data_IF_668602750759
#
_entry.id   IF_668602750759
#
_cell.length_a   1.000
_cell.length_b   1.000
_cell.length_c   1.000
_cell.angle_alpha   90.00
_cell.angle_beta   90.00
_cell.angle_gamma   90.00
#
_symmetry.space_group_name_H-M   'P 1'
#
loop_
_entity.id
_entity.type
_entity.pdbx_description
1 polymer ?
#
# COMPACT_ATOMS: atom_id res chain seq x y z
N UNK A 1 4.05 -11.94 -2.47
CA UNK A 1 4.39 -10.67 -1.61
C UNK A 1 4.53 -10.54 -0.24
N UNK A 2 5.00 -9.43 0.54
CA UNK A 2 5.05 -9.30 1.95
C UNK A 2 3.65 -9.06 2.81
N UNK A 3 2.58 -8.63 1.75
CA UNK A 3 0.93 -8.39 2.12
C UNK A 3 0.30 -9.94 1.87
N UNK A 4 0.50 -10.46 0.91
CA UNK A 4 0.13 -11.66 1.01
C UNK A 4 0.71 -13.00 2.03
N UNK A 5 2.14 -12.60 2.41
CA UNK A 5 2.63 -13.45 3.90
C UNK A 5 1.98 -12.68 4.88
N UNK A 6 1.94 -11.89 5.38
CA UNK A 6 1.15 -10.94 6.25
C UNK A 6 -0.46 -12.00 6.18
N UNK A 7 -1.21 -11.77 5.31
CA UNK A 7 -2.44 -12.69 5.44
C UNK A 7 -2.76 -13.78 6.08
N UNK A 8 -1.88 -14.74 5.03
CA UNK A 8 -1.44 -15.58 5.63
C UNK A 8 -1.17 -16.20 6.83
N UNK A 9 -0.29 -15.57 7.69
CA UNK A 9 0.13 -15.42 9.17
C UNK A 9 -1.01 -15.40 9.80
N UNK A 10 -1.62 -13.96 9.94
CA UNK A 10 -2.22 -12.66 10.46
C UNK A 10 -3.74 -12.99 10.04
N UNK A 11 -4.83 -14.12 10.41
CA UNK A 11 -6.11 -14.46 9.25
C UNK A 11 -7.17 -12.84 9.81
N UNK A 12 -6.64 -12.08 10.84
CA UNK A 12 -7.39 -11.04 11.32
C UNK A 12 -6.88 -9.59 9.92
N UNK A 13 -5.77 -9.44 8.96
CA UNK A 13 -5.22 -8.63 8.12
C UNK A 13 -6.08 -8.69 6.79
N UNK A 14 -6.48 -7.53 6.68
CA UNK A 14 -6.99 -8.07 5.19
C UNK A 14 -6.45 -6.85 4.15
N UNK A 15 -5.84 -7.25 3.17
CA UNK A 15 -5.68 -6.39 2.09
C UNK A 15 -6.45 -5.45 1.83
N UNK A 16 -6.23 -4.00 1.82
CA UNK A 16 -7.68 -2.89 0.84
C UNK A 16 -7.46 -3.07 -0.54
N UNK A 17 -8.43 -3.70 -1.34
CA UNK A 17 -8.21 -4.09 -2.30
C UNK A 17 -8.31 -2.87 -3.47
N UNK A 18 -7.84 -2.07 -3.80
CA UNK A 18 -7.90 -0.91 -4.59
C UNK A 18 -8.46 -0.89 -6.15
N UNK A 19 -9.21 0.14 -6.28
CA UNK A 19 -9.81 0.15 -7.73
C UNK A 19 -8.42 1.04 -8.41
N UNK A 20 -8.63 0.45 -9.68
CA UNK A 20 -7.43 1.27 -11.06
C UNK A 20 -8.00 1.34 -12.40
N UNK A 21 -7.37 2.50 -12.88
CA UNK A 21 -7.80 2.57 -14.33
C UNK A 21 -7.13 1.49 -15.45
N UNK A 22 -5.85 1.08 -14.87
CA UNK A 22 -5.13 0.26 -15.81
C UNK A 22 -5.41 -1.23 -15.82
N UNK A 23 -5.36 -1.16 -17.50
CA UNK A 23 -6.11 -2.98 -17.49
C UNK A 23 -5.61 -4.02 -17.25
N UNK A 24 -5.82 -5.15 -16.61
CA UNK A 24 -4.90 -5.88 -15.51
C UNK A 24 -3.87 -6.82 -16.59
N UNK A 25 -3.13 -7.23 -15.45
CA UNK A 25 -2.60 -8.22 -16.01
C UNK A 25 -2.43 -9.58 -16.14
N UNK A 26 -1.82 -10.44 -16.64
CA UNK A 26 -1.85 -11.54 -17.26
C UNK A 26 -2.43 -12.76 -16.18
N UNK A 27 -2.09 -12.57 -14.96
CA UNK A 27 -1.75 -12.92 -13.63
C UNK A 27 -2.85 -12.14 -13.17
N UNK A 28 -3.54 -11.26 -12.82
CA UNK A 28 -4.06 -10.59 -11.64
C UNK A 28 -5.60 -10.85 -11.95
N UNK A 29 -6.35 -10.68 -10.91
CA UNK A 29 -7.68 -11.29 -10.99
C UNK A 29 -8.31 -10.11 -9.98
N UNK A 30 -9.66 -9.91 -10.57
CA UNK A 30 -10.76 -9.06 -10.53
C UNK A 30 -11.27 -9.31 -8.84
N UNK A 31 -10.99 -8.31 -8.28
CA UNK A 31 -11.55 -7.84 -7.04
C UNK A 31 -10.75 -8.79 -5.73
N UNK A 32 -9.66 -9.37 -6.44
CA UNK A 32 -8.41 -9.92 -5.50
C UNK A 32 -7.44 -9.03 -5.85
N UNK A 33 -6.70 -8.86 -6.61
CA UNK A 33 -5.60 -8.23 -6.71
C UNK A 33 -5.80 -6.69 -6.93
N UNK A 34 -6.96 -6.12 -7.73
CA UNK A 34 -7.30 -4.74 -7.98
C UNK A 34 -8.72 -4.73 -8.23
N UNK A 35 -9.79 -3.71 -8.29
CA UNK A 35 -11.14 -3.45 -8.86
C UNK A 35 -10.62 -2.62 -10.65
N UNK A 36 -10.80 -3.46 -11.43
CA UNK A 36 -10.18 -2.74 -12.56
C UNK A 36 -11.60 -2.06 -13.37
N UNK A 37 -11.91 -0.81 -13.27
CA UNK A 37 -12.40 0.03 -13.39
C UNK A 37 -12.56 1.35 -14.63
N UNK A 38 -13.03 1.74 -15.53
CA UNK A 38 -13.45 2.53 -16.67
C UNK A 38 -12.30 3.99 -15.82
N UNK A 39 -12.26 4.75 -16.63
CA UNK A 39 -11.37 6.21 -16.66
C UNK A 39 -12.22 6.83 -16.06
N UNK A 40 -13.73 7.18 -16.78
CA UNK A 40 -14.94 7.81 -16.26
C UNK A 40 -15.60 7.57 -15.06
N UNK A 41 -15.27 6.35 -15.17
CA UNK A 41 -15.94 5.85 -13.47
C UNK A 41 -15.10 6.03 -12.26
N UNK A 42 -14.10 6.06 -11.91
CA UNK A 42 -12.99 6.09 -11.25
C UNK A 42 -12.99 7.99 -11.05
N UNK A 43 -13.19 9.17 -12.02
CA UNK A 43 -13.25 10.21 -11.56
C UNK A 43 -14.93 10.25 -11.29
N UNK A 44 -15.82 9.81 -11.78
CA UNK A 44 -17.27 10.64 -11.26
C UNK A 44 -17.03 9.86 -9.09
N UNK A 45 -16.35 8.87 -9.03
CA UNK A 45 -16.37 8.52 -7.66
C UNK A 45 -15.25 9.83 -6.92
N UNK A 46 -14.13 9.79 -7.28
CA UNK A 46 -13.90 11.07 -7.28
C UNK A 46 -14.53 12.36 -6.77
N UNK A 47 -15.29 12.90 -7.97
CA UNK A 47 -16.16 14.25 -7.76
C UNK A 47 -16.89 13.72 -6.69
N UNK A 48 -17.50 12.57 -6.29
CA UNK A 48 -18.38 11.92 -5.27
C UNK A 48 -17.51 11.86 -4.01
N UNK A 49 -16.79 12.04 -3.50
CA UNK A 49 -15.42 12.37 -2.67
C UNK A 49 -15.44 10.30 -1.70
N UNK A 50 -15.13 9.32 -2.86
CA UNK A 50 -15.54 8.49 -2.59
C UNK A 50 -14.39 7.17 -1.99
N UNK A 51 -13.22 8.45 -2.10
CA UNK A 51 -11.96 7.50 -1.89
C UNK A 51 -11.13 8.44 -0.27
N UNK A 52 -10.98 6.73 0.51
CA UNK A 52 -10.31 7.69 1.50
C UNK A 52 -8.67 8.43 0.97
N UNK A 53 -7.72 7.59 -0.56
CA UNK A 53 -6.85 8.12 -1.18
C UNK A 53 -7.07 7.88 -2.11
N UNK A 54 -6.47 8.49 -3.55
CA UNK A 54 -6.41 8.16 -4.44
C UNK A 54 -5.14 9.10 -5.24
N UNK A 55 -4.72 8.23 -5.81
CA UNK A 55 -3.22 9.05 -6.85
C UNK A 55 -3.28 8.29 -8.34
N UNK A 56 -2.49 9.60 -8.92
CA UNK A 56 -2.30 9.24 -10.76
C UNK A 56 -0.81 8.70 -10.44
N UNK A 57 -0.87 7.41 -10.78
CA UNK A 57 0.83 6.88 -10.25
C UNK A 57 0.89 6.57 -12.39
N UNK A 58 1.64 7.78 -12.78
CA UNK A 58 2.37 7.43 -14.46
C UNK A 58 0.91 8.02 -14.98
N UNK A 59 -0.34 6.62 -16.06
CA UNK A 59 -1.42 7.43 -16.52
C UNK A 59 -2.19 6.73 -16.02
N UNK A 60 -2.43 6.05 -14.84
CA UNK A 60 -2.82 5.44 -14.38
C UNK A 60 -3.89 5.84 -12.99
N UNK A 61 -4.88 5.76 -12.97
CA UNK A 61 -5.37 5.95 -11.33
C UNK A 61 -5.47 5.28 -10.40
N UNK A 62 -5.37 4.85 -9.02
CA UNK A 62 -5.15 4.31 -7.88
C UNK A 62 -5.62 4.76 -7.08
N UNK A 63 -6.63 4.02 -5.94
CA UNK A 63 -7.15 4.53 -4.86
C UNK A 63 -8.19 3.56 -4.17
N UNK A 64 -8.35 4.16 -3.05
CA UNK A 64 -8.86 3.33 -1.96
C UNK A 64 -10.20 3.69 -1.85
N UNK A 65 -11.36 3.47 -1.54
CA UNK A 65 -13.00 3.19 -1.40
C UNK A 65 -13.03 3.46 0.02
N UNK A 66 -13.48 4.52 0.43
CA UNK A 66 -14.18 4.51 2.19
C UNK A 66 -14.64 3.48 2.44
N UNK A 67 -15.88 3.24 1.81
CA UNK A 67 -16.82 2.08 2.18
C UNK A 67 -16.53 0.77 2.17
N UNK A 68 -15.26 0.35 1.48
CA UNK A 68 -14.83 -1.52 1.55
C UNK A 68 -13.66 -0.89 2.78
N UNK A 69 -13.01 0.27 3.00
CA UNK A 69 -12.22 0.65 4.27
C UNK A 69 -13.13 0.44 5.88
N UNK A 70 -14.55 1.65 5.38
CA UNK A 70 -15.06 1.30 6.97
C UNK A 70 -15.99 0.29 7.20
N UNK A 71 -16.23 -0.74 6.39
CA UNK A 71 -16.60 -1.93 6.52
C UNK A 71 -15.75 -2.96 7.10
N UNK A 72 -14.38 -3.19 6.77
CA UNK A 72 -13.21 -3.78 7.02
C UNK A 72 -12.62 -3.60 8.23
N UNK A 73 -12.68 -2.12 8.65
CA UNK A 73 -11.92 -1.92 9.80
C UNK A 73 -12.87 -2.20 11.09
N UNK A 74 -14.23 -2.44 10.95
CA UNK A 74 -15.19 -2.97 11.55
C UNK A 74 -14.83 -4.11 12.68
N UNK A 75 -14.16 -5.50 11.92
CA UNK A 75 -13.65 -6.43 12.33
C UNK A 75 -12.07 -6.89 11.92
N UNK A 76 -11.36 -6.15 11.47
CA UNK A 76 -10.39 -6.58 10.96
C UNK A 76 -9.16 -5.50 10.97
N UNK A 77 -8.16 -6.02 10.59
CA UNK A 77 -6.40 -4.92 10.78
C UNK A 77 -6.67 -5.10 8.95
N UNK A 78 -6.87 -3.65 8.59
CA UNK A 78 -5.98 -3.40 7.04
C UNK A 78 -4.81 -3.44 6.63
N UNK A 79 -4.28 -3.35 5.42
CA UNK A 79 -3.22 -3.59 4.97
C UNK A 79 -3.45 -2.40 3.93
N UNK A 80 -2.93 -1.65 3.60
CA UNK A 80 -2.88 -0.67 2.28
C UNK A 80 -1.52 -0.91 1.84
N UNK A 81 -1.62 -1.56 0.15
CA UNK A 81 -0.59 -1.34 -0.59
C UNK A 81 -0.30 -0.41 -1.34
N UNK A 82 -0.28 0.53 -0.89
CA UNK A 82 -0.34 2.61 -1.38
C UNK A 82 1.17 3.26 -1.31
N UNK A 83 1.30 4.19 -2.70
CA UNK A 83 2.32 5.40 -2.50
C UNK A 83 2.08 5.97 -1.57
N UNK A 84 3.55 6.92 -1.48
CA UNK A 84 3.67 8.17 -0.36
C UNK A 84 2.33 9.05 -0.72
N UNK A 85 2.05 9.21 -2.21
CA UNK A 85 0.67 10.50 -2.39
C UNK A 85 -0.56 9.96 -1.50
N UNK A 86 -0.65 8.61 -1.48
CA UNK A 86 -2.01 7.87 -0.59
C UNK A 86 -1.67 8.29 0.94
N UNK A 87 -0.26 7.45 1.33
CA UNK A 87 -0.30 7.71 2.03
C UNK A 87 -0.01 8.92 3.19
N UNK A 88 0.29 10.08 2.34
CA UNK A 88 -0.25 11.40 2.65
C UNK A 88 -1.70 11.99 3.05
N UNK A 89 -2.50 11.26 2.23
CA UNK A 89 -4.04 11.79 2.38
C UNK A 89 -4.66 10.60 3.06
N UNK A 90 -4.16 9.53 2.93
CA UNK A 90 -5.14 8.68 4.78
C UNK A 90 -4.29 9.40 6.12
N UNK A 91 -3.32 9.51 5.87
CA UNK A 91 -2.58 10.61 7.46
C UNK A 91 -3.39 11.79 8.08
N UNK A 92 -4.46 12.31 6.89
CA UNK A 92 -5.65 12.91 7.36
C UNK A 92 -6.77 12.96 8.31
N UNK A 93 -6.93 11.46 8.11
CA UNK A 93 -8.01 10.66 8.62
C UNK A 93 -7.23 10.46 10.23
N UNK A 94 -7.87 11.44 11.25
CA UNK A 94 -7.60 10.69 12.46
C UNK A 94 -7.99 9.78 13.26
N UNK A 95 -9.18 8.99 12.91
CA UNK A 95 -9.88 7.74 13.01
C UNK A 95 -9.09 6.51 12.04
N UNK A 96 -8.14 6.63 11.58
CA UNK A 96 -7.26 5.49 11.63
C UNK A 96 -5.89 5.47 12.27
N UNK A 97 -6.16 4.61 12.80
CA UNK A 97 -4.82 4.37 13.53
C UNK A 97 -3.69 3.82 12.57
N UNK A 98 -2.92 4.37 11.97
CA UNK A 98 -2.02 4.25 11.13
C UNK A 98 -0.82 3.76 11.42
N UNK A 99 -0.14 2.85 11.41
CA UNK A 99 1.86 2.48 10.74
C UNK A 99 1.85 2.59 9.76
N UNK A 100 3.26 3.39 9.33
CA UNK A 100 3.19 3.52 8.17
C UNK A 100 4.65 3.24 7.88
N UNK A 101 4.76 2.15 6.90
CA UNK A 101 6.18 1.36 6.93
C UNK A 101 6.86 1.54 5.31
N UNK A 102 7.63 2.64 5.54
CA UNK A 102 7.83 2.84 3.88
C UNK A 102 9.19 1.51 3.61
N UNK A 103 8.86 1.18 2.52
CA UNK A 103 9.62 -0.58 1.74
C UNK A 103 10.53 0.03 0.78
N UNK A 104 11.51 0.56 0.93
CA UNK A 104 12.50 0.69 -0.05
C UNK A 104 13.72 -0.52 -0.93
N UNK A 105 14.27 -0.41 -1.91
CA UNK A 105 14.83 -1.26 -2.45
C UNK A 105 16.35 -0.83 -1.87
N UNK A 106 17.59 -1.29 -2.02
CA UNK A 106 18.94 -0.81 -1.32
C UNK A 106 19.24 -0.04 -2.26
N UNK A 107 19.24 0.17 -3.39
CA UNK A 107 19.49 1.19 -4.19
C UNK A 107 18.62 1.13 -5.89
N UNK A 108 18.83 2.06 -6.41
CA UNK A 108 17.98 2.37 -7.58
C UNK A 108 18.59 0.98 -8.69
N UNK A 109 19.48 0.83 -9.03
CA UNK A 109 20.52 -0.66 -10.02
C UNK A 109 19.35 -2.00 -8.86
N UNK A 110 19.49 -2.37 -7.80
CA UNK A 110 18.63 -3.48 -7.35
C UNK A 110 16.78 -3.15 -7.87
N UNK A 111 16.63 -1.92 -7.66
CA UNK A 111 15.10 -1.64 -8.31
C UNK A 111 15.17 -1.91 -10.01
N UNK A 112 16.14 -1.23 -10.57
CA UNK A 112 16.07 -1.75 -11.79
C UNK A 112 15.89 -3.45 -12.23
N UNK A 113 16.72 -4.07 -11.71
CA UNK A 113 16.55 -5.37 -11.93
C UNK A 113 15.22 -6.29 -11.52
N UNK A 114 14.83 -5.63 -10.19
CA UNK A 114 13.43 -6.67 -9.95
C UNK A 114 12.68 -5.84 -11.14
N UNK A 115 12.53 -4.79 -11.11
CA UNK A 115 11.44 -4.02 -12.55
C UNK A 115 11.88 -5.07 -13.20
N UNK A 116 12.67 -5.41 -14.35
CA UNK A 116 12.84 -6.39 -15.53
C UNK A 116 12.83 -7.27 -14.96
N UNK A 117 12.97 -8.13 -14.12
CA UNK A 117 12.83 -9.35 -13.58
C UNK A 117 10.96 -10.07 -13.40
N UNK A 118 10.21 -9.20 -13.18
CA UNK A 118 9.39 -9.15 -13.50
C UNK A 118 8.66 -9.47 -14.42
N UNK A 119 9.16 -9.08 -15.49
CA UNK A 119 8.37 -9.56 -16.76
C UNK A 119 7.14 -8.89 -17.39
N UNK A 120 6.71 -8.15 -16.66
CA UNK A 120 4.82 -7.81 -16.54
C UNK A 120 5.30 -5.94 -16.77
N UNK A 121 6.44 -5.53 -16.91
CA UNK A 121 6.32 -3.61 -17.36
C UNK A 121 6.79 -4.01 -19.06
N UNK A 122 6.56 -2.36 -19.57
CA UNK A 122 7.19 -1.92 -20.83
C UNK A 122 8.53 -1.55 -20.44
N UNK A 123 9.75 -1.44 -21.58
CA UNK A 123 10.76 -0.87 -20.72
C UNK A 123 10.45 0.71 -20.55
N UNK A 124 9.30 1.25 -21.12
CA UNK A 124 8.98 2.84 -20.90
C UNK A 124 8.93 2.54 -19.12
N UNK A 125 7.52 1.74 -18.66
CA UNK A 125 7.63 1.87 -17.42
C UNK A 125 8.32 1.20 -16.35
N UNK A 126 9.59 0.58 -17.09
CA UNK A 126 10.96 -0.05 -15.95
C UNK A 126 11.52 1.99 -16.08
N UNK A 127 11.96 2.66 -17.11
CA UNK A 127 12.53 4.16 -17.02
C UNK A 127 11.80 5.27 -16.43
N UNK A 128 10.74 4.99 -16.32
CA UNK A 128 9.62 5.69 -15.19
C UNK A 128 9.64 5.75 -14.08
N UNK A 129 9.64 4.51 -13.55
CA UNK A 129 9.98 4.39 -11.99
C UNK A 129 11.51 4.20 -11.81
N UNK A 130 12.56 4.19 -12.55
CA UNK A 130 13.64 4.31 -12.56
C UNK A 130 14.13 5.64 -12.22
N UNK A 131 13.21 6.73 -12.68
CA UNK A 131 13.58 8.10 -12.43
C UNK A 131 12.82 9.14 -11.78
N UNK A 132 11.53 8.13 -11.11
CA UNK A 132 10.87 8.80 -10.08
C UNK A 132 11.56 7.93 -8.72
N UNK A 133 12.20 6.99 -8.55
CA UNK A 133 12.91 6.63 -7.25
C UNK A 133 13.65 7.86 -6.63
N UNK A 134 14.33 8.79 -7.11
CA UNK A 134 15.10 10.07 -6.17
C UNK A 134 13.67 10.58 -5.95
N UNK A 135 12.94 11.24 -6.29
CA UNK A 135 11.71 11.76 -5.88
C UNK A 135 10.90 10.90 -4.98
N UNK A 136 10.41 9.47 -4.92
CA UNK A 136 9.79 9.11 -4.35
C UNK A 136 10.62 8.59 -2.46
N UNK A 137 12.18 8.67 -2.83
CA UNK A 137 12.83 8.37 -1.87
C UNK A 137 12.85 9.63 -0.54
N UNK A 138 12.60 10.67 -1.32
CA UNK A 138 12.32 12.28 -0.64
C UNK A 138 11.67 12.18 0.60
N UNK A 139 10.08 11.15 0.56
CA UNK A 139 9.03 10.86 1.37
C UNK A 139 9.69 9.95 2.37
N UNK A 140 10.33 9.43 3.20
CA UNK A 140 10.76 8.32 3.86
C UNK A 140 9.92 9.61 5.72
N UNK A 141 10.56 10.24 5.51
CA UNK A 141 10.32 11.46 6.62
C UNK A 141 8.98 11.21 7.07
N UNK A 142 8.03 10.67 6.14
CA UNK A 142 6.41 11.16 6.63
C UNK A 142 5.97 9.63 6.73
N UNK A 143 6.88 8.32 7.34
CA UNK A 143 6.72 7.32 7.23
C UNK A 143 7.31 6.77 9.08
N UNK A 144 6.58 6.02 9.84
CA UNK A 144 6.77 5.47 11.20
C UNK A 144 8.13 4.48 11.06
N UNK A 145 8.44 3.47 9.94
CA UNK A 145 9.37 3.11 10.24
C UNK A 145 9.39 2.71 8.84
N UNK A 146 11.11 2.60 8.48
CA UNK A 146 11.64 2.42 7.15
C UNK A 146 12.43 0.94 7.16
N UNK A 147 12.04 0.21 6.33
CA UNK A 147 12.48 -1.39 6.00
C UNK A 147 13.43 -1.31 4.78
N UNK A 148 14.59 -1.68 4.18
CA UNK A 148 15.60 -2.02 3.26
C UNK A 148 14.82 -3.35 2.97
N UNK A 149 14.29 -3.31 1.69
CA UNK A 149 13.97 -4.76 1.08
C UNK A 149 15.19 -5.56 0.20
N UNK A 150 16.07 -5.73 0.86
CA UNK A 150 17.22 -6.67 0.86
C UNK A 150 16.62 -8.27 0.03
N UNK A 151 15.77 -8.52 1.09
CA UNK A 151 15.66 -9.97 1.24
C UNK A 151 14.05 -10.38 2.08
N UNK A 152 13.16 -10.97 1.32
CA UNK A 152 11.79 -11.00 1.94
C UNK A 152 11.19 -11.63 3.11
N UNK A 153 12.44 -12.56 3.33
CA UNK A 153 11.90 -13.31 5.12
C UNK A 153 12.52 -12.14 5.86
N UNK A 154 13.83 -11.80 5.54
CA UNK A 154 14.12 -10.54 6.62
C UNK A 154 13.06 -9.51 7.28
N UNK A 155 12.55 -9.02 5.58
CA UNK A 155 11.68 -7.79 5.67
C UNK A 155 10.20 -8.30 6.55
N UNK A 156 9.97 -9.36 6.17
CA UNK A 156 8.86 -9.76 6.81
C UNK A 156 8.58 -10.10 8.16
N UNK A 157 10.39 -10.75 8.61
CA UNK A 157 10.47 -10.51 9.73
C UNK A 157 10.47 -9.02 10.78
N UNK A 158 10.62 -8.44 10.52
CA UNK A 158 11.15 -6.54 10.85
C UNK A 158 9.33 -6.62 10.45
N UNK A 159 8.77 -6.29 9.77
CA UNK A 159 7.24 -6.12 9.67
C UNK A 159 6.58 -6.77 10.74
N UNK A 160 6.97 -8.24 11.16
CA UNK A 160 6.27 -9.13 12.64
C UNK A 160 6.64 -8.21 14.04
N UNK A 161 8.23 -7.76 13.81
CA UNK A 161 7.72 -7.05 15.46
C UNK A 161 7.36 -6.01 15.08
N UNK A 162 7.15 -4.85 14.12
CA UNK A 162 6.81 -3.67 13.78
C UNK A 162 4.93 -3.97 14.46
N UNK A 163 4.45 -4.88 14.27
CA UNK A 163 2.92 -5.48 14.37
C UNK A 163 3.13 -6.16 15.77
N UNK A 164 3.58 -6.68 16.45
CA UNK A 164 3.90 -7.01 17.56
C UNK A 164 3.68 -6.00 18.99
N UNK A 165 4.49 -5.24 18.80
CA UNK A 165 5.07 -4.05 18.69
C UNK A 165 4.29 -2.99 19.31
N UNK A 166 3.25 -2.86 18.40
CA UNK A 166 2.05 -1.78 18.08
C UNK A 166 0.57 -2.39 18.52
N UNK A 167 0.68 -3.72 18.83
CA UNK A 167 -0.80 -4.14 19.28
C UNK A 167 -0.81 -4.09 20.83
N UNK A 168 0.70 -4.32 21.36
CA UNK A 168 0.91 -4.02 22.32
C UNK A 168 0.50 -2.68 23.19
N UNK A 169 0.99 -1.41 22.15
CA UNK A 169 0.83 -0.48 22.67
C UNK A 169 -1.00 0.05 22.52
N UNK A 170 -1.52 -0.54 21.74
CA UNK A 170 -3.12 -0.62 21.40
C UNK A 170 -3.71 -1.38 22.72
N UNK A 171 -3.41 -2.09 23.08
CA UNK A 171 -3.63 -2.89 24.36
C UNK A 171 -3.63 -2.30 25.39
N UNK A 172 -2.30 -1.68 25.53
CA UNK A 172 -2.17 -0.37 26.72
C UNK A 172 -3.05 1.02 27.23
N UNK A 173 -2.97 1.10 26.06
CA UNK A 173 -3.57 2.43 26.11
C UNK A 173 -5.11 1.99 26.30
N UNK A 174 -5.75 0.97 25.71
CA UNK A 174 -7.17 0.70 25.88
C UNK A 174 -7.58 0.46 27.89
N UNK A 175 -6.23 -0.24 28.33
CA UNK A 175 -6.41 -0.04 29.63
C UNK A 175 -6.39 0.97 30.45
N UNK A 176 -5.47 2.10 30.20
CA UNK A 176 -5.45 3.65 30.52
C UNK A 176 -6.70 4.20 30.54
N UNK A 177 -7.86 3.55 29.76
CA UNK A 177 -9.02 5.19 29.09
C UNK A 177 -10.39 4.36 30.15
N UNK A 178 -10.41 2.80 30.92
CA UNK A 178 -10.79 2.38 31.89
C UNK A 178 -10.54 2.81 33.35
#
# INVERSE_FOLDING_TARGET
>A
TLTKKIQQKYQNFKLSVSLTTRSPRSNEVEGVDYHFVSRTYFEELVAKKKFYEYAKIFENYYGTLKKNVDETILKNDIIFDIDWQGTKQLSKFKNLNLIKIYLITINKEELKKRLIKRNQNTKEEVKKRFNSFDDDIKHWNDYDYIIINKNLDVCFKQIEKIISLNKKRISISSHIIQ
#
